data_IF_711687761727
#
_entry.id   IF_711687761727
#
_cell.length_a   1.000
_cell.length_b   1.000
_cell.length_c   1.000
_cell.angle_alpha   90.00
_cell.angle_beta   90.00
_cell.angle_gamma   90.00
#
_symmetry.space_group_name_H-M   'P 1'
#
loop_
_entity.id
_entity.type
_entity.pdbx_description
1 polymer ?
#
# COMPACT_ATOMS: atom_id res chain seq x y z
N UNK A 1 0.43 65.68 5.86
CA UNK A 1 1.15 65.29 6.95
C UNK A 1 2.09 64.16 7.39
N UNK A 2 2.72 63.84 7.05
CA UNK A 2 4.02 62.69 6.64
C UNK A 2 3.56 61.48 8.06
N UNK A 3 2.95 60.83 7.97
CA UNK A 3 3.12 59.35 9.40
C UNK A 3 4.78 58.98 9.08
N UNK A 4 5.17 59.64 10.17
CA UNK A 4 6.53 59.09 10.77
C UNK A 4 6.50 57.51 11.66
N UNK A 5 6.66 56.50 10.75
CA UNK A 5 7.22 55.06 10.85
C UNK A 5 7.58 55.01 12.28
N UNK A 6 7.22 54.60 13.18
CA UNK A 6 8.67 54.74 14.53
C UNK A 6 9.54 53.01 13.80
N UNK A 7 10.71 53.27 14.04
CA UNK A 7 11.58 51.96 13.90
C UNK A 7 10.92 50.72 15.06
N UNK A 8 10.86 49.60 15.02
CA UNK A 8 10.06 48.99 15.87
C UNK A 8 11.48 48.69 16.98
N UNK A 9 11.45 49.18 18.28
CA UNK A 9 12.39 48.66 19.20
C UNK A 9 12.72 47.60 18.92
N UNK A 10 14.21 47.14 19.32
CA UNK A 10 14.68 46.28 19.64
C UNK A 10 14.20 44.65 20.45
N UNK A 11 13.53 45.38 21.88
CA UNK A 11 12.75 44.67 22.53
C UNK A 11 11.21 44.04 21.57
N UNK A 12 10.67 45.09 20.97
CA UNK A 12 9.82 44.55 19.92
C UNK A 12 10.02 43.04 19.32
N UNK A 13 11.38 43.33 18.67
CA UNK A 13 11.67 42.37 17.87
C UNK A 13 11.41 41.02 18.43
N UNK A 14 12.32 41.33 19.53
CA UNK A 14 12.51 39.75 20.62
C UNK A 14 11.23 39.14 20.96
N UNK A 15 10.29 39.74 21.44
CA UNK A 15 9.10 39.61 21.85
C UNK A 15 8.37 38.62 20.83
N UNK A 16 8.11 39.57 19.38
CA UNK A 16 7.75 39.09 18.27
C UNK A 16 8.23 37.41 18.08
N UNK A 17 9.96 37.45 17.97
CA UNK A 17 10.35 36.47 17.64
C UNK A 17 9.80 34.96 18.63
N UNK A 18 9.74 35.36 20.03
CA UNK A 18 9.79 34.79 21.63
C UNK A 18 7.94 34.10 21.07
N UNK A 19 7.04 34.89 20.79
CA UNK A 19 5.78 34.68 20.44
C UNK A 19 5.42 33.80 19.08
N UNK A 20 6.81 33.91 18.69
CA UNK A 20 6.39 33.02 16.78
C UNK A 20 6.98 31.44 17.48
N UNK A 21 8.38 31.60 18.63
CA UNK A 21 8.87 30.21 18.65
C UNK A 21 7.48 29.42 19.67
N UNK A 22 7.02 30.45 20.46
CA UNK A 22 6.53 29.77 21.16
C UNK A 22 4.86 29.15 20.68
N UNK A 23 4.27 29.60 19.65
CA UNK A 23 3.33 29.21 18.77
C UNK A 23 3.51 27.89 18.11
N UNK A 24 4.54 27.73 17.19
CA UNK A 24 5.01 26.79 16.36
C UNK A 24 5.25 25.99 17.88
N UNK A 25 5.39 26.31 18.98
CA UNK A 25 5.65 24.75 19.70
C UNK A 25 4.67 24.44 20.31
N UNK A 26 3.46 25.11 20.27
CA UNK A 26 2.29 24.88 20.90
C UNK A 26 1.39 23.74 20.00
N UNK A 27 1.89 24.47 18.61
CA UNK A 27 1.40 23.79 17.78
C UNK A 27 1.64 22.35 17.52
N UNK A 28 3.18 22.33 17.46
CA UNK A 28 4.19 21.01 17.34
C UNK A 28 3.53 20.36 18.15
N UNK A 29 3.48 20.39 19.83
CA UNK A 29 2.81 19.60 20.79
C UNK A 29 1.33 19.46 20.68
N UNK A 30 0.55 20.14 19.78
CA UNK A 30 -0.70 19.47 19.91
C UNK A 30 -0.51 18.24 18.83
N UNK A 31 -0.31 18.36 18.11
CA UNK A 31 -0.08 17.68 16.86
C UNK A 31 0.57 15.69 17.32
N UNK A 32 1.68 16.20 18.16
CA UNK A 32 2.38 14.64 18.48
C UNK A 32 1.07 14.52 19.99
N UNK A 33 0.16 15.30 20.25
CA UNK A 33 -0.49 14.87 21.09
C UNK A 33 -1.67 14.13 20.52
N UNK A 34 -1.72 14.43 19.56
CA UNK A 34 -3.14 13.72 18.26
C UNK A 34 -2.90 12.26 18.06
N UNK A 35 -1.43 12.44 17.36
CA UNK A 35 -1.04 11.32 16.80
C UNK A 35 -1.34 9.65 17.88
N UNK A 36 -0.97 10.13 19.35
CA UNK A 36 -1.05 9.12 20.03
C UNK A 36 -2.50 8.51 20.54
N UNK A 37 -3.50 9.55 20.46
CA UNK A 37 -4.87 8.97 20.79
C UNK A 37 -5.32 8.01 19.70
N UNK A 38 -5.04 8.55 18.17
CA UNK A 38 -5.65 7.87 17.04
C UNK A 38 -4.83 6.49 16.90
N UNK A 39 -3.75 6.37 17.23
CA UNK A 39 -3.25 5.14 16.97
C UNK A 39 -3.42 3.61 18.27
N UNK A 40 -3.89 4.49 19.64
CA UNK A 40 -4.35 3.49 20.45
C UNK A 40 -5.52 3.24 20.34
N UNK A 41 -6.66 4.11 19.66
CA UNK A 41 -7.69 3.15 19.12
C UNK A 41 -7.78 2.06 17.84
N UNK A 42 -6.89 1.95 17.07
CA UNK A 42 -7.42 1.48 16.61
C UNK A 42 -6.49 0.32 16.53
N UNK A 43 -5.28 0.15 17.59
CA UNK A 43 -4.62 -0.86 18.08
C UNK A 43 -5.55 -1.82 18.72
N UNK A 44 -6.62 -1.13 19.72
CA UNK A 44 -7.59 -2.05 20.43
C UNK A 44 -8.41 -2.87 20.04
N UNK A 45 -9.05 -2.56 19.00
CA UNK A 45 -9.75 -3.02 17.75
C UNK A 45 -9.41 -4.32 16.72
N UNK A 46 -8.23 -3.87 16.80
CA UNK A 46 -7.12 -4.99 15.36
C UNK A 46 -7.01 -5.64 16.23
N UNK A 47 -6.58 -6.00 17.68
CA UNK A 47 -6.26 -7.17 18.40
C UNK A 47 -7.61 -8.40 18.69
N UNK A 48 -8.64 -7.74 18.58
CA UNK A 48 -10.04 -8.57 19.09
C UNK A 48 -9.95 -9.20 17.29
N UNK A 49 -9.88 -8.61 16.75
CA UNK A 49 -10.13 -9.21 14.91
C UNK A 49 -9.32 -9.83 15.05
N UNK A 50 -7.90 -9.76 15.49
CA UNK A 50 -6.77 -10.85 15.27
C UNK A 50 -7.00 -11.92 16.31
N UNK A 51 -7.32 -12.05 16.86
CA UNK A 51 -7.60 -13.03 18.22
C UNK A 51 -8.30 -13.93 17.22
N UNK A 52 -9.42 -13.49 17.25
CA UNK A 52 -11.00 -13.78 16.29
C UNK A 52 -10.44 -15.00 14.99
N UNK A 53 -9.45 -14.22 14.21
CA UNK A 53 -8.86 -14.62 12.99
C UNK A 53 -7.88 -16.26 13.28
N UNK A 54 -7.01 -15.84 14.50
CA UNK A 54 -6.22 -17.11 15.41
C UNK A 54 -7.17 -18.25 15.85
N UNK A 55 -8.03 -17.62 15.98
CA UNK A 55 -8.35 -19.01 16.88
C UNK A 55 -9.59 -19.65 16.17
N UNK A 56 -9.84 -19.05 14.80
CA UNK A 56 -10.91 -20.15 13.57
C UNK A 56 -9.51 -20.79 13.02
N UNK A 57 -8.39 -20.01 12.83
CA UNK A 57 -7.48 -20.89 11.82
C UNK A 57 -7.20 -21.87 12.65
N UNK A 58 -6.36 -21.92 14.13
CA UNK A 58 -6.26 -22.80 15.21
C UNK A 58 -7.51 -24.45 14.82
N UNK A 59 -8.99 -23.61 14.94
CA UNK A 59 -10.14 -24.63 15.40
C UNK A 59 -10.13 -24.99 13.66
N UNK A 60 -9.90 -24.64 12.34
CA UNK A 60 -9.69 -25.40 11.33
C UNK A 60 -8.42 -25.74 11.53
N UNK A 61 -7.64 -25.85 11.60
CA UNK A 61 -6.25 -26.98 11.83
C UNK A 61 -6.51 -28.00 12.38
N UNK A 62 -7.31 -27.86 14.01
CA UNK A 62 -7.78 -29.03 14.71
C UNK A 62 -8.87 -29.54 13.51
N UNK A 63 -9.93 -29.22 13.09
CA UNK A 63 -10.80 -29.78 12.33
C UNK A 63 -10.26 -29.99 11.28
N UNK A 64 -9.06 -30.09 10.39
CA UNK A 64 -8.20 -30.39 9.46
C UNK A 64 -7.51 -31.51 9.89
N UNK A 65 -7.05 -31.63 11.05
CA UNK A 65 -6.18 -32.76 12.26
C UNK A 65 -6.92 -33.80 12.16
N UNK A 66 -7.69 -33.83 12.69
CA UNK A 66 -9.00 -34.44 13.42
C UNK A 66 -9.41 -35.68 12.30
N UNK A 67 -9.73 -35.39 11.20
CA UNK A 67 -10.14 -35.90 9.76
C UNK A 67 -8.87 -36.92 9.51
N UNK A 68 -7.56 -36.28 9.79
CA UNK A 68 -6.44 -36.91 9.25
C UNK A 68 -5.35 -37.80 9.70
N UNK A 69 -5.84 -37.96 11.15
CA UNK A 69 -5.25 -39.10 11.80
C UNK A 69 -6.23 -40.43 11.30
N UNK A 70 -7.96 -40.15 11.01
CA UNK A 70 -8.56 -41.49 10.90
C UNK A 70 -8.79 -41.51 9.56
N UNK A 71 -8.05 -40.67 8.62
CA UNK A 71 -7.70 -40.77 6.95
C UNK A 71 -6.54 -40.89 6.63
N UNK A 72 -5.46 -40.90 7.71
CA UNK A 72 -4.14 -41.42 7.69
C UNK A 72 -3.87 -42.92 7.51
N UNK A 73 -4.55 -43.42 8.02
CA UNK A 73 -4.90 -44.94 8.02
C UNK A 73 -5.49 -45.63 7.02
N UNK A 74 -6.31 -44.59 6.67
CA UNK A 74 -7.10 -45.24 5.16
C UNK A 74 -6.36 -44.33 3.80
N UNK A 75 -5.68 -43.41 4.25
CA UNK A 75 -4.78 -43.02 2.72
C UNK A 75 -3.69 -43.57 2.75
N UNK A 76 -3.11 -44.36 3.31
CA UNK A 76 -1.74 -45.18 3.28
C UNK A 76 -2.58 -46.88 2.51
N UNK A 77 -3.65 -46.42 1.79
CA UNK A 77 -4.44 -47.65 1.18
C UNK A 77 -5.18 -47.05 -0.11
N UNK A 78 -4.99 -45.71 -0.03
CA UNK A 78 -5.60 -45.22 -0.81
C UNK A 78 -4.45 -44.01 -1.67
N UNK A 79 -3.98 -43.85 -1.50
CA UNK A 79 -2.52 -43.97 -2.91
C UNK A 79 -3.26 -44.63 -3.69
N UNK A 80 -3.91 -44.34 -4.85
CA UNK A 80 -3.90 -44.76 -6.51
C UNK A 80 -2.79 -44.56 -6.47
N UNK A 81 -1.64 -45.29 -6.99
CA UNK A 81 -0.84 -45.00 -8.21
C UNK A 81 -1.38 -44.18 -9.43
N UNK A 82 -1.30 -42.91 -8.95
CA UNK A 82 -1.40 -41.92 -10.03
C UNK A 82 -0.24 -42.73 -11.60
N UNK A 83 -1.32 -42.98 -12.28
CA UNK A 83 -0.79 -43.78 -13.73
C UNK A 83 0.12 -42.70 -13.96
N UNK A 84 1.07 -42.91 -14.68
CA UNK A 84 2.65 -42.68 -15.26
C UNK A 84 1.82 -41.17 -15.45
N UNK A 85 1.22 -41.93 -16.82
CA UNK A 85 0.47 -40.90 -17.95
C UNK A 85 -0.44 -39.86 -16.75
N UNK A 86 -1.16 -39.72 -16.18
CA UNK A 86 -1.71 -38.56 -15.17
C UNK A 86 -0.78 -38.10 -14.59
N UNK A 87 0.30 -38.52 -14.10
CA UNK A 87 1.49 -37.65 -13.63
C UNK A 87 1.82 -36.67 -14.70
N UNK A 88 2.03 -37.20 -15.82
CA UNK A 88 2.74 -36.15 -17.09
C UNK A 88 1.89 -35.29 -17.28
N UNK A 89 0.21 -35.61 -17.29
CA UNK A 89 -0.37 -34.52 -17.71
C UNK A 89 -0.77 -33.82 -16.51
N UNK A 90 -0.81 -33.73 -15.00
CA UNK A 90 -0.89 -32.75 -14.23
C UNK A 90 0.16 -32.19 -14.09
N UNK A 91 2.04 -32.83 -14.75
CA UNK A 91 2.73 -32.29 -14.73
C UNK A 91 3.28 -31.01 -15.65
N UNK A 92 2.18 -30.84 -17.29
CA UNK A 92 2.07 -30.26 -17.97
C UNK A 92 1.36 -29.14 -18.43
N UNK A 93 0.00 -29.44 -17.12
CA UNK A 93 -0.79 -28.51 -16.62
C UNK A 93 -0.14 -27.67 -15.64
N UNK A 94 0.85 -27.98 -14.72
CA UNK A 94 1.25 -27.29 -14.24
C UNK A 94 2.49 -25.96 -15.36
N UNK A 95 3.10 -26.94 -15.70
CA UNK A 95 3.97 -26.22 -16.64
C UNK A 95 3.46 -25.25 -17.58
N UNK A 96 2.12 -25.62 -17.93
CA UNK A 96 1.38 -24.49 -18.85
C UNK A 96 1.10 -23.15 -17.68
N UNK A 97 0.29 -24.02 -16.72
CA UNK A 97 -0.21 -22.65 -15.78
C UNK A 97 1.08 -21.67 -15.00
N UNK A 98 2.42 -21.95 -15.11
CA UNK A 98 3.45 -21.62 -14.33
C UNK A 98 3.46 -20.31 -15.79
N UNK A 99 3.69 -21.30 -16.99
CA UNK A 99 4.06 -20.42 -18.17
C UNK A 99 3.17 -19.35 -18.23
N UNK A 100 1.78 -19.51 -17.84
CA UNK A 100 0.57 -18.28 -18.27
C UNK A 100 0.88 -17.26 -17.12
N UNK A 101 0.84 -17.83 -16.35
CA UNK A 101 1.36 -16.87 -14.64
C UNK A 101 2.34 -15.86 -14.84
N UNK A 102 4.22 -16.63 -15.59
CA UNK A 102 5.04 -15.90 -16.02
C UNK A 102 4.88 -14.66 -16.65
N UNK A 103 3.50 -15.31 -18.56
CA UNK A 103 3.79 -14.35 -19.36
C UNK A 103 2.64 -13.13 -18.65
N UNK A 104 1.68 -13.19 -17.55
CA UNK A 104 1.45 -11.99 -16.99
C UNK A 104 1.82 -11.31 -16.25
N UNK A 105 2.69 -11.75 -15.32
CA UNK A 105 3.69 -10.68 -14.15
C UNK A 105 4.78 -9.90 -15.50
N UNK A 106 5.30 -10.88 -16.88
CA UNK A 106 6.36 -9.98 -17.35
C UNK A 106 5.08 -9.01 -17.97
N UNK A 107 3.82 -8.91 -18.33
CA UNK A 107 2.98 -7.90 -18.69
C UNK A 107 2.92 -6.23 -17.73
N UNK A 108 2.70 -7.10 -16.44
CA UNK A 108 2.38 -6.18 -15.18
C UNK A 108 3.74 -5.20 -14.85
N UNK A 109 5.08 -5.95 -15.57
CA UNK A 109 6.00 -5.39 -15.23
C UNK A 109 6.30 -4.27 -16.59
N UNK A 110 6.22 -4.99 -17.27
CA UNK A 110 6.35 -3.57 -18.52
C UNK A 110 5.24 -2.52 -18.47
N UNK A 111 3.98 -2.78 -17.74
CA UNK A 111 2.69 -1.72 -17.40
C UNK A 111 3.27 -0.90 -16.79
N UNK A 112 4.15 -1.43 -15.38
CA UNK A 112 4.40 -0.53 -14.18
C UNK A 112 5.43 0.15 -14.47
N UNK A 113 6.62 -0.17 -15.39
CA UNK A 113 7.66 0.51 -15.97
C UNK A 113 7.56 1.49 -17.05
N UNK A 114 6.09 1.35 -17.41
CA UNK A 114 5.51 2.39 -18.88
C UNK A 114 4.83 3.35 -17.74
N UNK A 115 4.64 3.06 -16.66
CA UNK A 115 3.55 4.01 -16.00
C UNK A 115 5.12 5.05 -14.58
N UNK A 116 5.68 4.10 -14.70
CA UNK A 116 6.70 5.32 -13.93
C UNK A 116 7.34 6.37 -14.93
N UNK A 117 7.23 5.86 -16.14
CA UNK A 117 8.22 6.48 -16.57
C UNK A 117 7.11 7.75 -17.60
N UNK A 118 5.62 7.18 -17.36
CA UNK A 118 4.77 8.28 -17.71
C UNK A 118 4.42 9.60 -16.79
N UNK A 119 4.31 9.18 -15.35
CA UNK A 119 3.98 10.06 -14.53
C UNK A 119 5.06 9.89 -13.17
N UNK A 120 5.86 10.38 -12.79
CA UNK A 120 6.29 11.28 -11.78
C UNK A 120 5.79 12.52 -10.81
N UNK A 121 5.67 11.62 -9.50
CA UNK A 121 5.04 13.11 -8.55
C UNK A 121 6.29 13.84 -8.15
N UNK A 122 5.47 14.80 -8.12
CA UNK A 122 6.19 16.30 -7.70
C UNK A 122 6.43 16.04 -6.27
N UNK A 123 7.73 16.44 -6.06
CA UNK A 123 8.17 16.24 -4.02
C UNK A 123 7.14 16.79 -3.31
N UNK A 124 6.14 17.83 -3.67
CA UNK A 124 5.32 18.43 -2.94
C UNK A 124 3.85 17.21 -2.55
N UNK A 125 4.07 16.49 -3.48
CA UNK A 125 3.19 15.39 -3.61
C UNK A 125 3.40 14.11 -3.09
N UNK A 126 4.92 13.71 -2.53
CA UNK A 126 5.56 12.90 -2.28
C UNK A 126 5.97 12.61 -0.49
N UNK A 127 5.95 14.65 -0.20
CA UNK A 127 5.88 14.60 1.14
C UNK A 127 4.82 16.10 1.04
N UNK A 128 3.64 16.06 1.09
CA UNK A 128 2.77 16.63 1.38
C UNK A 128 2.85 17.29 2.84
N UNK A 129 2.39 19.05 2.69
CA UNK A 129 2.66 19.65 3.78
C UNK A 129 1.22 19.48 4.38
N UNK A 130 0.45 19.20 3.88
CA UNK A 130 -1.40 19.49 4.30
C UNK A 130 -1.82 18.23 3.60
N UNK A 131 -3.61 18.22 4.33
CA UNK A 131 -4.80 17.25 4.16
C UNK A 131 -4.98 17.51 2.77
N UNK A 132 -5.35 18.85 2.31
CA UNK A 132 -5.42 19.31 0.68
C UNK A 132 -4.68 19.66 -0.33
N UNK A 133 -3.17 19.10 -0.09
CA UNK A 133 -2.07 18.91 -0.62
C UNK A 133 -2.13 17.65 -1.16
N UNK A 134 -2.53 16.47 -0.42
CA UNK A 134 -2.84 14.76 -0.71
C UNK A 134 -4.09 14.69 -1.45
N UNK A 135 -5.33 15.47 -0.68
CA UNK A 135 -6.05 15.54 -1.58
C UNK A 135 -6.27 15.90 -3.34
N UNK A 136 -5.47 16.88 -3.80
CA UNK A 136 -4.84 17.45 -4.76
C UNK A 136 -4.05 16.36 -5.55
N UNK A 137 -3.14 16.45 -4.75
CA UNK A 137 -1.90 14.94 -5.91
C UNK A 137 -2.41 13.78 -5.83
N UNK A 138 -3.80 13.20 -5.15
CA UNK A 138 -4.22 11.87 -5.42
C UNK A 138 -5.05 12.02 -6.40
N UNK A 139 -6.27 13.42 -6.68
CA UNK A 139 -6.98 13.68 -7.57
C UNK A 139 -5.74 13.81 -9.19
N UNK A 140 -4.94 14.32 -9.16
CA UNK A 140 -4.21 14.59 -10.27
C UNK A 140 -3.60 12.83 -10.49
N UNK A 141 -3.02 12.41 -9.20
CA UNK A 141 -2.91 11.03 -10.13
C UNK A 141 -3.92 10.23 -10.55
N UNK A 142 -5.10 10.41 -10.05
CA UNK A 142 -5.98 9.40 -10.55
C UNK A 142 -6.70 9.77 -12.02
N UNK A 143 -6.47 11.25 -12.60
CA UNK A 143 -6.62 12.06 -13.88
C UNK A 143 -5.45 11.12 -15.15
N UNK A 144 -3.87 11.40 -14.18
CA UNK A 144 -3.34 10.81 -14.70
C UNK A 144 -2.95 9.40 -15.64
N UNK A 145 -3.75 8.51 -14.08
CA UNK A 145 -3.78 7.29 -14.23
C UNK A 145 -5.15 6.98 -14.96
N UNK A 146 -6.16 7.44 -15.43
CA UNK A 146 -7.49 7.69 -16.72
C UNK A 146 -6.39 7.61 -18.01
N UNK A 147 -5.33 8.50 -18.28
CA UNK A 147 -4.91 8.55 -19.47
C UNK A 147 -4.11 7.89 -20.14
N UNK A 148 -3.15 7.25 -19.19
CA UNK A 148 -2.26 6.28 -19.21
C UNK A 148 -2.79 5.09 -19.61
N UNK A 149 -4.05 4.43 -18.43
CA UNK A 149 -4.55 3.54 -19.29
C UNK A 149 -5.20 3.32 -20.67
N UNK A 150 -5.93 4.52 -20.98
CA UNK A 150 -6.47 4.85 -22.50
C UNK A 150 -5.58 4.81 -23.15
N UNK A 151 -4.24 5.39 -22.98
CA UNK A 151 -3.01 4.70 -24.00
C UNK A 151 -2.48 3.87 -24.34
N UNK A 152 -2.36 2.96 -22.77
CA UNK A 152 -2.11 1.98 -22.85
C UNK A 152 -3.32 0.67 -23.70
N UNK A 153 -4.29 1.19 -23.42
CA UNK A 153 -5.23 0.24 -24.05
C UNK A 153 -5.19 0.22 -25.48
N UNK A 154 -4.80 1.84 -25.86
CA UNK A 154 -4.47 2.45 -27.47
C UNK A 154 -2.77 1.64 -28.26
N UNK A 155 -2.31 0.72 -27.06
CA UNK A 155 -1.09 0.25 -27.42
C UNK A 155 -0.05 1.46 -28.05
N UNK A 156 -0.17 2.47 -26.95
CA UNK A 156 1.05 3.67 -27.57
C UNK A 156 2.30 3.48 -26.86
N UNK A 157 2.78 2.72 -25.96
CA UNK A 157 3.57 2.09 -24.73
C UNK A 157 3.84 0.62 -25.35
N UNK A 158 3.55 0.36 -26.26
CA UNK A 158 4.08 -1.75 -26.78
C UNK A 158 5.27 -1.20 -27.67
N UNK A 159 5.72 -0.48 -27.89
CA UNK A 159 5.97 -0.22 -28.72
C UNK A 159 7.95 -0.05 -28.10
N UNK A 160 8.65 -1.35 -28.16
CA UNK A 160 9.88 -1.45 -28.27
C UNK A 160 10.40 -0.46 -29.10
N UNK A 161 11.33 0.79 -28.34
CA UNK A 161 12.50 1.66 -29.17
C UNK A 161 13.50 1.16 -30.27
N UNK A 162 13.01 0.84 -31.25
CA UNK A 162 14.58 0.32 -32.16
C UNK A 162 15.27 1.03 -31.85
#
# INVERSE_FOLDING_TARGET
MARRRKRPSLEAWLFSLVGTFATVYLVYQGIVGHIHRVTDRQIAQGQETLRRVHQQQMERQQQAQQPVQQQAHAYVHQQQPMSVQEFQLERERVAQQKEAMRQRAEQERQKNEAWEHFYTPTQACELPESQTRVDVCTAREARFRKEFEQRWAAGEFSQPRA
#
